data_IF_435996789726
#
_entry.id   IF_435996789726
#
_cell.length_a   1.000
_cell.length_b   1.000
_cell.length_c   1.000
_cell.angle_alpha   90.00
_cell.angle_beta   90.00
_cell.angle_gamma   90.00
#
_symmetry.space_group_name_H-M   'P 1'
#
loop_
_entity.id
_entity.type
_entity.pdbx_description
1 polymer ?
#
# COMPACT_ATOMS: atom_id res chain seq x y z
N UNK A 1 56.87 39.39 -4.40
CA UNK A 1 55.32 39.59 -4.52
C UNK A 1 54.77 38.83 -3.97
N UNK A 2 53.67 39.09 -4.32
CA UNK A 2 52.22 38.63 -3.27
C UNK A 2 52.11 36.81 -2.91
N UNK A 3 52.38 36.11 -4.13
CA UNK A 3 52.68 34.67 -3.69
C UNK A 3 53.56 34.18 -2.72
N UNK A 4 54.36 35.21 -2.31
CA UNK A 4 55.34 34.64 -1.30
C UNK A 4 54.66 34.47 0.44
N UNK A 5 53.76 35.67 0.14
CA UNK A 5 52.98 35.90 1.51
C UNK A 5 52.09 34.52 1.94
N UNK A 6 51.94 34.08 1.16
CA UNK A 6 50.41 32.74 1.08
C UNK A 6 51.34 31.51 1.34
N UNK A 7 52.64 31.63 0.79
CA UNK A 7 53.35 30.47 1.27
C UNK A 7 53.97 30.53 2.62
N UNK A 8 54.27 31.57 3.47
CA UNK A 8 54.73 31.93 4.86
C UNK A 8 53.42 31.94 5.47
N UNK A 9 52.05 31.42 5.18
CA UNK A 9 51.34 31.99 6.28
C UNK A 9 50.72 30.71 7.31
N UNK A 10 51.03 30.60 8.40
CA UNK A 10 50.77 29.57 8.92
C UNK A 10 48.87 30.01 9.14
N UNK A 11 48.52 28.20 9.04
CA UNK A 11 47.09 28.01 9.28
C UNK A 11 47.34 26.88 10.56
N UNK A 12 46.01 27.29 11.64
CA UNK A 12 45.51 26.71 12.85
C UNK A 12 44.20 26.41 12.59
N UNK A 13 43.70 24.67 12.69
CA UNK A 13 42.25 24.71 12.76
C UNK A 13 41.75 24.51 14.32
N UNK A 14 40.25 24.25 14.51
CA UNK A 14 40.01 23.59 15.74
C UNK A 14 39.04 23.01 15.83
N UNK A 15 38.34 21.95 16.67
CA UNK A 15 37.94 20.76 16.30
C UNK A 15 38.60 19.28 16.33
N UNK A 16 39.59 19.71 15.59
CA UNK A 16 40.42 18.85 15.29
C UNK A 16 40.09 17.47 14.28
N UNK A 17 39.36 17.57 13.48
CA UNK A 17 38.52 16.59 12.25
C UNK A 17 39.78 15.87 11.95
N UNK A 18 39.52 14.98 11.78
CA UNK A 18 40.34 13.92 10.85
C UNK A 18 40.80 14.38 9.35
N UNK A 19 39.83 15.29 8.71
CA UNK A 19 40.24 16.09 7.52
C UNK A 19 41.49 17.23 7.72
N UNK A 20 41.25 17.87 8.76
CA UNK A 20 42.13 18.62 9.03
C UNK A 20 43.60 18.15 9.28
N UNK A 21 44.00 17.08 10.09
CA UNK A 21 44.74 15.72 10.63
C UNK A 21 45.39 15.35 8.76
N UNK A 22 44.27 14.97 7.99
CA UNK A 22 44.44 14.46 6.96
C UNK A 22 45.45 15.31 5.82
N UNK A 23 44.60 16.68 5.58
CA UNK A 23 45.49 17.53 4.94
C UNK A 23 46.85 18.07 4.32
N UNK A 24 47.59 18.42 3.30
CA UNK A 24 48.74 18.55 3.22
C UNK A 24 49.03 19.93 2.94
N UNK A 25 50.10 20.50 3.75
CA UNK A 25 50.71 20.22 4.85
C UNK A 25 49.66 19.70 6.30
N UNK A 26 49.39 18.63 6.90
CA UNK A 26 48.40 18.58 8.07
C UNK A 26 48.25 19.46 9.15
N UNK A 27 46.77 20.39 9.22
CA UNK A 27 46.69 21.65 9.43
C UNK A 27 47.32 21.33 11.29
N UNK A 28 47.82 22.25 12.01
CA UNK A 28 47.97 22.54 13.53
C UNK A 28 46.12 22.48 14.01
N UNK A 29 45.94 21.79 15.02
CA UNK A 29 44.34 21.72 15.47
C UNK A 29 44.42 22.00 16.93
N UNK A 30 43.12 22.26 17.44
CA UNK A 30 42.71 21.59 18.52
C UNK A 30 41.84 20.67 18.60
N UNK A 31 42.11 19.62 19.29
CA UNK A 31 41.29 17.83 19.41
C UNK A 31 40.35 18.05 20.68
N UNK A 32 39.27 17.96 20.62
CA UNK A 32 38.62 17.07 21.73
C UNK A 32 38.33 16.02 21.54
N UNK A 33 38.50 15.19 22.72
CA UNK A 33 38.09 13.71 22.78
C UNK A 33 36.60 13.51 23.32
N UNK A 34 35.87 13.45 21.81
CA UNK A 34 34.61 13.24 21.91
C UNK A 34 34.10 12.58 22.56
N UNK A 35 34.48 10.72 22.42
CA UNK A 35 34.22 9.46 23.04
C UNK A 35 34.15 9.65 24.66
N UNK A 36 35.29 10.31 25.26
CA UNK A 36 35.18 10.66 26.29
C UNK A 36 34.48 11.60 27.07
N UNK A 37 34.06 12.74 26.25
CA UNK A 37 33.12 13.50 26.75
C UNK A 37 31.85 13.36 26.47
N UNK A 38 31.16 12.39 25.28
CA UNK A 38 29.61 11.56 26.09
C UNK A 38 30.09 10.66 27.01
N UNK A 39 30.59 9.66 26.82
CA UNK A 39 30.34 8.72 27.90
C UNK A 39 30.22 9.59 29.89
N UNK A 40 31.14 10.97 29.57
CA UNK A 40 31.11 11.17 30.57
C UNK A 40 29.72 12.11 30.72
N UNK A 41 29.19 13.05 29.61
CA UNK A 41 27.84 13.63 29.90
C UNK A 41 26.79 12.53 30.20
N UNK A 42 26.96 11.43 29.88
CA UNK A 42 25.92 10.60 30.03
C UNK A 42 25.95 9.89 31.38
N UNK A 43 27.38 9.97 31.96
CA UNK A 43 27.47 9.46 33.19
C UNK A 43 26.83 10.63 34.66
N UNK A 44 27.08 11.75 33.84
CA UNK A 44 26.60 12.98 34.76
C UNK A 44 25.28 12.92 34.59
N UNK A 45 24.53 13.09 33.14
CA UNK A 45 22.78 12.74 33.14
C UNK A 45 22.94 11.70 34.10
N UNK A 46 23.04 10.11 33.95
CA UNK A 46 22.23 9.26 35.09
C UNK A 46 22.60 9.31 36.26
N UNK A 47 23.83 10.08 36.59
CA UNK A 47 23.91 10.27 38.28
C UNK A 47 22.88 11.59 38.84
N UNK A 48 22.70 12.53 38.04
CA UNK A 48 21.25 14.21 38.32
C UNK A 48 20.29 12.56 38.42
N UNK A 49 19.75 12.00 37.65
CA UNK A 49 18.72 11.35 37.41
C UNK A 49 18.55 10.59 38.67
N UNK A 50 19.31 9.87 38.76
CA UNK A 50 19.18 9.25 40.51
C UNK A 50 19.53 10.01 41.55
N UNK A 51 19.59 11.54 41.59
CA UNK A 51 20.02 12.05 42.59
C UNK A 51 21.26 12.25 43.50
N UNK A 52 22.36 11.55 42.42
CA UNK A 52 23.53 11.82 43.23
C UNK A 52 24.15 12.90 43.09
N UNK A 53 25.05 13.82 43.56
CA UNK A 53 25.59 14.42 43.38
C UNK A 53 26.89 14.56 42.18
N UNK A 54 26.99 15.29 41.18
CA UNK A 54 28.55 15.58 40.32
C UNK A 54 29.57 15.82 41.04
N UNK A 55 30.48 15.02 41.26
CA UNK A 55 31.89 14.83 42.15
C UNK A 55 32.64 14.53 40.63
N UNK A 56 32.58 15.03 39.54
CA UNK A 56 33.52 15.24 38.56
C UNK A 56 33.37 16.88 37.79
N UNK A 57 34.76 17.18 37.09
CA UNK A 57 34.77 18.25 36.64
C UNK A 57 33.92 18.73 35.46
N UNK A 58 33.56 19.35 35.44
CA UNK A 58 32.77 19.95 33.97
C UNK A 58 33.39 20.18 32.92
N UNK A 59 34.52 20.47 33.22
CA UNK A 59 35.68 20.94 32.42
C UNK A 59 35.93 20.05 31.08
N UNK A 60 35.93 20.27 29.86
CA UNK A 60 36.21 19.09 28.58
C UNK A 60 37.73 19.65 28.30
N UNK A 61 38.75 18.37 28.42
CA UNK A 61 40.41 18.71 28.12
C UNK A 61 40.32 18.55 26.51
N UNK A 62 41.12 19.62 26.34
CA UNK A 62 41.69 19.69 24.88
C UNK A 62 43.17 19.16 24.61
N UNK A 63 43.13 18.72 23.86
CA UNK A 63 44.81 18.33 23.29
C UNK A 63 45.09 19.70 21.82
N UNK A 64 46.45 19.70 22.00
CA UNK A 64 46.59 20.24 20.65
C UNK A 64 47.72 19.50 20.07
N UNK A 65 47.20 18.80 18.42
CA UNK A 65 47.42 18.36 17.80
C UNK A 65 48.78 18.83 16.74
N UNK A 66 50.04 18.91 16.94
CA UNK A 66 50.77 20.13 16.06
C UNK A 66 50.60 19.23 14.53
N UNK A 67 50.57 19.83 13.85
CA UNK A 67 50.41 19.48 12.31
C UNK A 67 51.85 20.27 11.29
N UNK A 68 52.81 20.37 10.29
CA UNK A 68 53.41 21.32 9.41
C UNK A 68 52.88 22.35 9.13
N UNK A 69 50.90 22.73 9.13
CA UNK A 69 50.55 23.84 8.74
C UNK A 69 51.63 25.36 9.38
N UNK A 70 51.44 25.59 10.90
CA UNK A 70 52.07 26.41 11.37
C UNK A 70 53.29 26.53 11.39
N UNK A 71 54.31 26.12 11.07
CA UNK A 71 55.96 26.24 10.63
C UNK A 71 56.38 25.50 11.99
N UNK A 72 55.57 24.69 12.53
CA UNK A 72 56.48 23.72 13.65
C UNK A 72 57.32 22.48 13.26
N UNK A 73 58.17 22.32 14.03
CA UNK A 73 58.44 21.04 13.13
C UNK A 73 58.12 19.49 13.68
N UNK A 74 57.74 19.06 12.75
CA UNK A 74 56.75 17.71 12.53
C UNK A 74 58.06 17.12 13.21
N UNK A 75 57.75 15.88 14.28
CA UNK A 75 59.18 14.85 14.59
C UNK A 75 58.90 14.53 13.25
N UNK A 76 60.69 14.35 12.42
CA UNK A 76 60.87 13.66 10.81
C UNK A 76 60.55 11.93 11.44
N UNK A 77 60.76 11.63 12.71
CA UNK A 77 60.86 10.43 12.66
C UNK A 77 59.32 9.65 12.47
N UNK A 78 58.96 9.00 11.30
CA UNK A 78 57.60 7.54 10.69
C UNK A 78 56.89 8.51 10.00
N UNK A 79 57.87 8.89 8.75
CA UNK A 79 56.64 9.12 7.83
C UNK A 79 56.36 8.53 6.49
N UNK A 80 57.16 7.52 6.75
CA UNK A 80 56.40 6.61 5.73
C UNK A 80 55.59 5.21 6.06
N UNK A 81 55.72 5.10 7.90
CA UNK A 81 54.61 4.06 7.94
C UNK A 81 53.58 4.72 8.03
N UNK A 82 53.53 6.02 9.18
CA UNK A 82 52.40 6.67 8.76
C UNK A 82 51.75 6.93 7.42
N UNK A 83 52.20 7.63 6.78
CA UNK A 83 51.77 7.57 5.24
C UNK A 83 50.91 5.95 4.88
N UNK A 84 51.81 5.28 4.63
CA UNK A 84 50.92 3.45 4.55
C UNK A 84 50.49 3.46 5.34
N UNK A 85 49.95 3.45 6.48
CA UNK A 85 49.11 3.50 7.26
C UNK A 85 47.54 4.03 7.23
N UNK A 86 47.66 5.37 6.58
CA UNK A 86 47.01 6.73 6.17
C UNK A 86 46.26 6.04 4.97
N UNK A 87 47.18 6.24 3.87
CA UNK A 87 46.61 5.53 2.60
C UNK A 87 45.99 4.25 2.38
N UNK A 88 46.28 3.03 3.57
CA UNK A 88 45.34 1.92 3.59
C UNK A 88 44.24 2.44 4.34
N UNK A 89 44.11 3.26 5.40
CA UNK A 89 42.59 3.80 6.00
C UNK A 89 41.89 4.33 4.72
N UNK A 90 42.41 5.40 4.09
CA UNK A 90 41.88 5.91 3.30
C UNK A 90 41.39 5.58 1.60
N UNK A 91 42.35 4.01 1.69
CA UNK A 91 41.60 2.85 0.72
C UNK A 91 40.31 2.38 0.80
N UNK A 92 40.48 1.46 2.26
CA UNK A 92 39.95 0.93 3.10
C UNK A 92 38.15 2.27 3.45
N UNK A 93 38.26 3.19 4.23
CA UNK A 93 37.30 4.26 3.36
C UNK A 93 36.82 4.52 1.97
N UNK A 94 37.32 3.98 1.17
CA UNK A 94 36.97 4.46 0.28
C UNK A 94 35.88 3.43 -0.78
N UNK A 95 36.55 2.08 -0.53
CA UNK A 95 35.57 0.63 -0.35
C UNK A 95 34.61 0.37 0.28
N UNK A 96 35.10 0.79 1.76
CA UNK A 96 33.49 0.77 2.25
C UNK A 96 32.49 1.76 1.73
N UNK A 97 32.64 2.86 1.43
CA UNK A 97 32.04 3.77 1.13
C UNK A 97 31.81 3.46 -0.78
N UNK A 98 31.94 2.88 -1.24
CA UNK A 98 31.63 2.34 -3.04
C UNK A 98 30.78 1.33 -2.74
N UNK A 99 31.08 0.21 -1.54
CA UNK A 99 30.39 -1.21 -1.38
C UNK A 99 29.30 -0.46 -1.08
N UNK A 100 29.10 0.30 0.10
CA UNK A 100 28.11 0.64 0.65
C UNK A 100 27.14 1.63 -0.35
N UNK A 101 27.72 2.34 -0.94
CA UNK A 101 26.61 3.32 -2.09
C UNK A 101 26.02 2.32 -3.50
N UNK A 102 26.62 1.20 -3.54
CA UNK A 102 26.37 0.19 -4.60
C UNK A 102 25.20 -0.68 -4.17
N UNK A 103 25.50 -0.68 -2.51
CA UNK A 103 24.29 -2.06 -1.78
C UNK A 103 23.14 -1.23 -1.84
N UNK A 104 23.05 0.35 -1.58
CA UNK A 104 21.89 1.13 -1.29
C UNK A 104 21.12 1.44 -2.93
N UNK A 105 22.17 1.39 -3.98
CA UNK A 105 21.54 1.86 -5.22
C UNK A 105 20.51 0.27 -5.23
N UNK A 106 21.02 -1.37 -5.24
CA UNK A 106 20.48 -2.41 -5.29
C UNK A 106 19.28 -2.27 -4.53
N UNK A 107 19.43 -2.16 -3.11
CA UNK A 107 18.23 -1.97 -1.83
C UNK A 107 17.12 -0.88 -2.59
N UNK A 108 17.90 0.02 -3.16
CA UNK A 108 16.56 1.17 -3.59
C UNK A 108 15.64 0.51 -4.55
N UNK A 109 16.21 -0.53 -5.59
CA UNK A 109 15.72 -1.01 -6.74
C UNK A 109 14.79 -1.73 -6.36
N UNK A 110 15.36 -2.80 -5.16
CA UNK A 110 14.95 -4.00 -4.73
C UNK A 110 13.21 -3.74 -4.22
N UNK A 111 13.76 -2.47 -3.32
CA UNK A 111 12.61 -2.29 -2.66
C UNK A 111 11.17 -2.01 -3.09
N UNK A 112 11.55 -0.97 -4.28
CA UNK A 112 10.50 -0.04 -5.55
C UNK A 112 9.89 -1.45 -6.37
N UNK A 113 10.51 -2.44 -6.49
CA UNK A 113 10.03 -3.21 -7.61
C UNK A 113 9.25 -4.38 -6.44
N UNK A 114 8.48 -4.23 -5.78
CA UNK A 114 7.40 -5.10 -4.74
C UNK A 114 5.96 -3.89 -5.07
N UNK A 115 4.70 -4.62 -5.17
CA UNK A 115 3.71 -4.83 -5.43
C UNK A 115 3.07 -4.86 -3.97
N UNK A 116 3.78 -5.56 -2.73
CA UNK A 116 3.21 -5.36 -1.75
C UNK A 116 3.89 -5.05 -0.32
N UNK A 117 3.71 -4.76 0.66
CA UNK A 117 4.37 -4.74 2.22
C UNK A 117 5.20 -5.91 2.20
N UNK A 118 4.49 -6.97 2.22
CA UNK A 118 4.94 -8.32 2.46
C UNK A 118 6.67 -8.79 1.67
N UNK A 119 6.72 -8.16 0.24
CA UNK A 119 7.76 -8.00 -0.51
C UNK A 119 8.91 -6.89 -0.09
N UNK A 120 8.68 -5.62 -0.09
CA UNK A 120 9.57 -4.80 0.83
C UNK A 120 10.28 -5.36 2.08
N UNK A 121 9.33 -6.04 2.85
CA UNK A 121 10.09 -6.51 4.17
C UNK A 121 10.80 -7.83 3.88
N UNK A 122 10.58 -8.72 3.07
CA UNK A 122 11.46 -9.83 2.48
C UNK A 122 12.52 -9.21 2.32
N UNK A 123 12.60 -8.02 1.17
CA UNK A 123 13.86 -7.82 0.27
C UNK A 123 14.85 -6.82 1.63
N UNK A 124 14.10 -6.01 2.43
CA UNK A 124 14.71 -5.38 3.43
C UNK A 124 15.29 -6.48 4.17
N UNK A 125 15.00 -7.44 4.87
CA UNK A 125 15.57 -8.75 5.50
C UNK A 125 16.90 -8.72 5.29
N UNK A 126 17.08 -9.19 3.40
CA UNK A 126 18.59 -9.14 3.25
C UNK A 126 19.60 -7.93 2.75
N UNK A 127 18.99 -7.00 3.60
CA UNK A 127 19.63 -5.61 3.47
C UNK A 127 19.88 -5.19 4.95
N UNK A 128 19.33 -6.04 6.19
CA UNK A 128 19.71 -6.10 7.34
C UNK A 128 20.78 -5.96 7.41
N UNK A 129 22.03 -7.30 7.24
CA UNK A 129 23.39 -7.24 7.57
C UNK A 129 24.14 -6.24 7.30
N UNK A 130 23.60 -5.39 6.15
CA UNK A 130 24.75 -4.15 5.79
C UNK A 130 24.51 -3.21 7.26
N UNK A 131 23.99 -2.99 8.51
CA UNK A 131 23.94 -2.58 9.36
C UNK A 131 24.63 -2.78 10.50
N UNK A 132 25.38 -3.77 10.40
CA UNK A 132 25.97 -4.68 11.44
C UNK A 132 25.79 -4.76 13.01
N UNK A 133 24.13 -4.46 13.06
CA UNK A 133 23.58 -3.80 14.32
C UNK A 133 22.85 -5.82 14.65
N UNK A 134 23.28 -5.97 15.84
CA UNK A 134 22.62 -7.49 15.95
C UNK A 134 20.91 -7.35 16.59
N UNK A 135 20.91 -5.75 16.81
CA UNK A 135 19.27 -6.03 17.28
C UNK A 135 18.79 -4.58 16.57
N UNK A 136 17.50 -5.09 15.80
CA UNK A 136 16.50 -3.98 14.79
C UNK A 136 15.00 -4.52 14.79
N UNK A 137 14.58 -3.32 14.88
CA UNK A 137 12.99 -3.39 14.40
C UNK A 137 12.45 -2.65 14.00
N UNK A 138 11.77 -2.64 13.38
CA UNK A 138 10.89 -1.64 12.04
C UNK A 138 9.31 -1.49 12.95
N UNK A 139 8.87 -0.76 13.18
CA UNK A 139 7.56 -0.17 14.36
C UNK A 139 7.13 0.38 12.81
N UNK A 140 5.75 0.48 12.80
CA UNK A 140 4.87 0.93 11.52
C UNK A 140 3.67 1.15 12.41
N UNK A 141 2.79 2.63 12.19
CA UNK A 141 1.51 2.80 12.79
C UNK A 141 0.25 2.07 12.26
N UNK A 142 -0.75 1.47 13.33
CA UNK A 142 -1.27 0.81 12.74
C UNK A 142 -2.46 0.98 11.39
N UNK A 143 -2.64 2.28 11.18
CA UNK A 143 -3.06 2.71 10.53
C UNK A 143 -2.55 2.96 9.25
N UNK A 144 -1.72 3.34 8.83
CA UNK A 144 -0.53 2.75 7.81
C UNK A 144 -0.93 1.50 6.72
N UNK A 145 -0.96 0.48 7.44
CA UNK A 145 -0.98 -0.50 6.75
C UNK A 145 -2.91 -1.02 6.50
N UNK A 146 -3.28 -0.15 6.92
CA UNK A 146 -4.93 -0.74 7.18
C UNK A 146 -5.50 -0.63 5.72
N UNK A 147 -6.18 -1.23 4.60
CA UNK A 147 -6.51 -1.19 3.57
C UNK A 147 -8.06 -0.26 3.72
N UNK A 148 -8.32 0.86 2.77
CA UNK A 148 -9.44 1.20 2.71
C UNK A 148 -10.45 0.66 1.89
N UNK A 149 -11.84 0.76 2.13
CA UNK A 149 -12.30 -0.56 1.20
C UNK A 149 -13.55 0.48 0.52
N UNK A 150 -13.70 1.73 1.08
CA UNK A 150 -14.56 2.63 0.27
C UNK A 150 -13.87 3.28 -0.28
N UNK A 151 -14.13 4.42 -1.69
CA UNK A 151 -14.15 4.97 -2.39
C UNK A 151 -14.28 6.27 -1.64
N UNK A 152 -15.24 6.92 -1.37
CA UNK A 152 -15.78 7.88 -0.70
C UNK A 152 -14.49 8.35 0.72
N UNK A 153 -14.06 6.80 1.22
CA UNK A 153 -12.92 7.17 2.20
C UNK A 153 -11.87 7.46 1.75
N UNK A 154 -11.59 6.61 0.55
CA UNK A 154 -9.88 7.08 -0.22
C UNK A 154 -10.21 8.96 -0.53
N UNK A 155 -10.92 9.33 -1.27
CA UNK A 155 -11.09 10.77 -1.59
C UNK A 155 -11.03 11.34 -0.30
N UNK A 156 -11.69 11.38 0.77
CA UNK A 156 -11.67 12.51 1.96
C UNK A 156 -9.88 11.92 2.81
N UNK A 157 -9.31 10.64 2.42
CA UNK A 157 -8.30 10.26 3.41
C UNK A 157 -7.77 10.55 2.84
N UNK A 158 -7.32 10.75 1.05
CA UNK A 158 -6.60 11.15 0.16
C UNK A 158 -5.49 12.88 0.46
N UNK A 159 -5.88 13.20 1.47
CA UNK A 159 -5.84 14.58 1.99
C UNK A 159 -5.50 14.51 3.30
N UNK A 160 -5.40 13.15 4.10
CA UNK A 160 -4.85 12.69 5.59
C UNK A 160 -3.35 12.69 5.43
N UNK A 161 -2.87 13.46 6.27
CA UNK A 161 -1.60 14.15 6.47
C UNK A 161 -1.48 13.82 8.31
N UNK A 162 -1.18 12.23 8.81
CA UNK A 162 -1.07 11.93 9.91
C UNK A 162 0.71 12.06 10.36
N UNK A 163 0.34 13.78 11.22
CA UNK A 163 1.44 14.34 12.22
C UNK A 163 1.40 13.40 13.59
N UNK A 164 2.69 12.74 13.55
CA UNK A 164 3.08 12.03 14.88
C UNK A 164 2.13 10.08 14.70
N UNK A 165 2.60 9.81 15.63
CA UNK A 165 2.45 7.80 16.13
C UNK A 165 0.90 7.90 16.37
N UNK A 166 0.20 6.90 16.45
CA UNK A 166 -1.27 6.04 16.79
C UNK A 166 -0.68 6.27 17.78
N UNK A 167 -1.50 5.42 18.52
CA UNK A 167 -1.98 4.96 20.13
C UNK A 167 -1.54 3.39 20.09
N UNK A 168 -1.23 3.11 18.77
CA UNK A 168 -0.98 1.39 18.88
C UNK A 168 -0.08 1.29 17.48
N UNK A 169 0.80 0.69 17.37
CA UNK A 169 1.95 -0.07 16.59
C UNK A 169 1.81 -1.38 16.57
N UNK A 170 2.82 -1.79 15.48
CA UNK A 170 2.93 -2.93 15.05
C UNK A 170 4.76 -3.21 14.72
N UNK A 171 5.29 -3.76 15.23
CA UNK A 171 6.78 -4.41 14.58
C UNK A 171 6.20 -5.30 13.59
N UNK A 172 6.67 -4.63 12.37
CA UNK A 172 6.71 -5.63 11.21
C UNK A 172 7.39 -6.16 11.03
N UNK A 173 8.76 -6.23 11.43
CA UNK A 173 9.97 -7.18 11.49
C UNK A 173 11.23 -6.84 12.36
N UNK A 174 11.26 -7.65 13.02
CA UNK A 174 12.50 -7.61 14.60
C UNK A 174 13.40 -8.67 14.19
N UNK A 175 14.68 -8.04 14.32
CA UNK A 175 15.94 -9.06 14.60
C UNK A 175 17.16 -8.71 15.63
N UNK A 176 16.47 -9.83 16.87
CA UNK A 176 17.28 -9.90 17.79
C UNK A 176 18.71 -11.36 17.80
N UNK A 177 20.16 -11.05 18.07
CA UNK A 177 20.75 -11.70 18.44
C UNK A 177 20.17 -12.55 16.98
N UNK A 178 20.74 -12.04 15.59
CA UNK A 178 20.42 -13.09 14.39
C UNK A 178 19.30 -13.58 13.94
N UNK A 179 18.44 -13.61 14.37
CA UNK A 179 16.70 -14.49 14.05
C UNK A 179 15.93 -13.24 14.13
N UNK A 180 15.17 -13.64 12.94
CA UNK A 180 13.57 -12.83 12.48
C UNK A 180 12.98 -13.07 13.34
N UNK A 181 11.89 -12.21 13.52
CA UNK A 181 10.70 -12.42 14.44
C UNK A 181 9.58 -11.93 13.69
N UNK A 182 8.51 -12.13 13.75
CA UNK A 182 7.20 -11.67 12.92
C UNK A 182 6.29 -10.47 13.31
N UNK A 183 5.16 -10.23 13.54
CA UNK A 183 4.25 -9.21 14.14
C UNK A 183 3.95 -9.20 15.29
N UNK A 184 4.43 -8.18 16.24
CA UNK A 184 3.64 -7.68 17.28
C UNK A 184 3.00 -6.32 17.20
N UNK A 185 1.76 -6.47 17.73
CA UNK A 185 1.18 -5.10 18.25
C UNK A 185 1.44 -4.93 19.70
N UNK A 186 1.45 -3.47 19.99
CA UNK A 186 2.14 -2.96 21.62
C UNK A 186 0.95 -1.08 21.18
N UNK A 187 1.48 -0.89 22.27
CA UNK A 187 0.96 0.42 22.55
C UNK A 187 2.03 1.40 22.63
N UNK A 188 2.16 2.37 21.72
CA UNK A 188 3.28 3.71 21.40
C UNK A 188 3.65 4.17 22.75
N UNK A 189 2.49 4.08 23.35
CA UNK A 189 3.66 4.43 25.00
C UNK A 189 4.54 3.35 25.50
N UNK A 190 5.00 3.23 25.18
CA UNK A 190 5.48 1.51 25.36
C UNK A 190 6.80 1.90 24.34
N UNK A 191 7.35 2.80 23.73
CA UNK A 191 8.19 2.80 22.93
C UNK A 191 8.59 1.64 21.66
N UNK A 192 9.24 0.52 22.49
CA UNK A 192 9.03 -0.52 22.05
C UNK A 192 9.05 -2.06 23.41
N UNK A 193 8.30 -3.01 23.08
CA UNK A 193 7.94 -4.33 24.21
C UNK A 193 9.34 -4.88 24.84
N UNK A 194 9.01 -5.11 25.88
CA UNK A 194 10.36 -4.89 26.71
C UNK A 194 11.21 -4.27 26.94
N UNK A 195 11.15 -2.96 26.74
CA UNK A 195 12.13 -1.96 26.80
C UNK A 195 13.32 -2.60 27.77
N UNK A 196 12.79 -1.98 28.47
CA UNK A 196 13.60 -2.23 29.95
C UNK A 196 14.76 -3.70 30.09
N UNK A 197 14.04 -4.69 29.46
CA UNK A 197 14.74 -5.82 29.33
C UNK A 197 15.70 -5.97 28.31
N UNK A 198 15.58 -4.90 27.52
CA UNK A 198 16.30 -4.92 26.09
C UNK A 198 17.66 -3.81 26.65
N UNK A 199 17.05 -2.98 27.51
CA UNK A 199 18.46 -1.89 27.64
C UNK A 199 18.97 -2.37 28.65
N UNK A 200 18.82 -3.32 29.89
CA UNK A 200 19.58 -4.32 30.11
C UNK A 200 20.33 -4.84 29.43
N UNK A 201 20.66 -5.50 28.67
CA UNK A 201 21.58 -6.26 27.68
C UNK A 201 22.45 -4.86 26.51
N UNK A 202 22.01 -3.91 26.40
CA UNK A 202 22.46 -2.57 25.32
C UNK A 202 22.56 -1.33 25.99
N UNK A 203 23.55 -1.04 25.70
CA UNK A 203 24.10 0.56 26.66
C UNK A 203 23.43 1.24 25.62
N UNK A 204 22.55 1.62 24.73
CA UNK A 204 22.12 2.41 24.07
C UNK A 204 21.04 1.67 22.91
N UNK A 205 20.14 2.49 22.95
CA UNK A 205 19.21 2.15 21.74
C UNK A 205 18.90 3.91 20.97
N UNK A 206 18.50 3.21 19.70
CA UNK A 206 18.59 4.73 18.59
C UNK A 206 17.41 4.31 17.95
N UNK A 207 16.53 5.12 18.06
CA UNK A 207 14.81 5.22 17.48
C UNK A 207 14.76 6.79 16.21
N UNK A 208 14.97 6.10 15.22
CA UNK A 208 15.13 6.63 13.67
C UNK A 208 13.73 6.66 13.07
N UNK A 209 12.98 8.18 13.13
CA UNK A 209 11.72 7.87 12.77
C UNK A 209 11.80 7.72 11.13
N UNK A 210 10.45 6.95 10.68
CA UNK A 210 10.13 7.16 9.22
C UNK A 210 8.83 7.75 9.04
N UNK A 211 9.07 8.87 8.00
CA UNK A 211 8.04 9.84 7.50
C UNK A 211 8.54 10.26 6.22
N UNK A 212 7.30 10.75 5.57
CA UNK A 212 7.80 11.25 4.29
C UNK A 212 7.12 12.39 4.23
N UNK A 213 7.31 13.25 3.82
CA UNK A 213 6.70 14.62 4.19
C UNK A 213 6.48 14.90 5.26
N UNK A 214 5.24 15.10 5.61
CA UNK A 214 4.24 15.27 6.85
C UNK A 214 3.98 14.42 6.96
N UNK A 215 3.69 13.50 6.68
CA UNK A 215 3.12 12.15 7.04
C UNK A 215 4.08 10.91 7.70
N UNK A 216 4.05 10.39 9.07
CA UNK A 216 4.59 9.54 9.82
C UNK A 216 4.21 8.11 9.19
N UNK A 217 5.12 7.41 9.19
CA UNK A 217 5.30 6.04 8.86
C UNK A 217 5.27 5.27 10.12
N UNK A 218 5.97 5.89 11.01
CA UNK A 218 6.25 5.00 11.79
C UNK A 218 8.06 4.79 12.73
N UNK A 219 8.81 4.40 13.11
CA UNK A 219 10.40 4.07 13.08
C UNK A 219 11.21 2.90 13.34
N UNK A 220 12.39 2.92 12.99
CA UNK A 220 13.37 1.76 13.24
C UNK A 220 14.01 2.07 14.52
N UNK A 221 14.13 1.20 15.02
CA UNK A 221 14.99 0.95 16.58
C UNK A 221 16.26 0.38 16.08
N UNK A 222 17.24 0.62 16.74
CA UNK A 222 18.58 -0.24 16.17
C UNK A 222 19.50 -0.47 17.84
N UNK A 223 20.17 -1.10 18.28
CA UNK A 223 20.87 -0.95 18.96
C UNK A 223 22.28 -0.49 18.47
N UNK A 224 22.72 0.72 19.42
CA UNK A 224 23.73 1.67 18.39
C UNK A 224 25.42 0.76 19.05
N UNK A 225 25.85 1.31 18.00
CA UNK A 225 27.37 0.56 18.10
C UNK A 225 28.23 1.94 17.26
N UNK A 226 29.01 2.45 18.18
CA UNK A 226 29.83 3.34 17.64
C UNK A 226 30.89 3.54 17.04
N UNK A 227 31.96 1.87 16.80
CA UNK A 227 32.43 1.31 16.32
C UNK A 227 31.93 0.93 14.26
N UNK A 228 30.25 0.73 14.76
CA UNK A 228 29.86 0.37 13.24
C UNK A 228 29.09 0.99 12.68
N UNK A 229 28.64 2.01 13.20
CA UNK A 229 27.56 2.72 12.45
C UNK A 229 27.60 3.91 11.76
N UNK A 230 27.68 4.37 10.57
CA UNK A 230 27.98 5.58 9.93
C UNK A 230 26.82 5.91 9.60
N UNK A 231 26.28 7.36 10.27
CA UNK A 231 25.29 8.36 10.63
C UNK A 231 24.59 8.71 9.06
N UNK A 232 25.54 8.42 8.05
CA UNK A 232 25.07 9.23 6.67
C UNK A 232 24.61 8.00 5.64
N UNK A 233 25.19 6.83 6.16
CA UNK A 233 24.41 5.29 6.25
C UNK A 233 23.11 5.14 6.41
N UNK A 234 23.52 4.97 7.45
CA UNK A 234 21.60 4.84 8.39
C UNK A 234 20.48 5.70 7.80
N UNK A 235 21.05 7.14 7.69
CA UNK A 235 20.11 8.39 7.18
C UNK A 235 19.40 7.90 5.31
N UNK A 236 21.02 7.33 4.56
CA UNK A 236 20.06 6.80 3.08
C UNK A 236 19.10 5.31 3.41
N UNK A 237 19.61 4.84 4.39
CA UNK A 237 18.65 3.72 4.82
C UNK A 237 17.34 3.99 4.76
N UNK A 238 17.15 4.60 5.71
CA UNK A 238 16.02 5.07 6.13
C UNK A 238 14.86 5.66 5.09
N UNK A 239 15.79 6.74 4.28
CA UNK A 239 14.87 6.88 3.07
C UNK A 239 14.71 6.23 2.62
N UNK A 240 15.44 5.26 1.58
CA UNK A 240 15.08 3.95 1.61
C UNK A 240 14.05 3.31 1.33
N UNK A 241 13.88 3.14 2.93
CA UNK A 241 12.76 2.43 3.61
C UNK A 241 11.67 2.70 3.41
N UNK A 242 11.37 4.52 3.69
CA UNK A 242 10.63 5.04 4.00
C UNK A 242 10.21 5.31 2.57
N UNK A 243 10.37 5.92 1.45
CA UNK A 243 10.16 5.60 0.19
C UNK A 243 9.60 4.28 -0.46
N UNK A 244 9.99 3.66 -0.13
CA UNK A 244 9.56 2.16 -0.86
C UNK A 244 8.15 1.67 -0.32
N UNK A 245 8.23 1.83 1.18
CA UNK A 245 6.82 1.68 1.96
C UNK A 245 5.75 2.84 1.38
N UNK A 246 6.05 4.24 0.92
CA UNK A 246 4.96 5.14 0.86
C UNK A 246 4.48 4.75 -1.33
N UNK A 247 5.50 4.92 -1.52
CA UNK A 247 5.67 3.65 -2.91
C UNK A 247 4.46 3.06 -2.79
N UNK A 248 4.74 1.57 -2.05
CA UNK A 248 4.02 0.57 -2.32
C UNK A 248 2.16 0.66 -1.79
N UNK A 249 2.27 1.93 -0.55
CA UNK A 249 0.82 2.38 0.03
C UNK A 249 0.29 3.22 -1.24
N UNK A 250 1.07 3.64 -2.05
CA UNK A 250 0.36 4.30 -2.99
C UNK A 250 -0.01 4.13 -4.16
N UNK A 251 1.06 2.63 -4.83
CA UNK A 251 0.62 2.07 -5.83
C UNK A 251 -0.61 0.99 -5.42
N UNK A 252 -1.10 0.49 -4.29
CA UNK A 252 -2.10 -0.40 -3.73
C UNK A 252 -3.26 0.70 -3.89
N UNK A 253 -3.41 1.76 -3.35
CA UNK A 253 -4.18 2.62 -3.57
C UNK A 253 -4.67 3.13 -4.82
N UNK A 254 -3.75 3.18 -5.75
CA UNK A 254 -4.38 3.39 -7.26
C UNK A 254 -4.96 2.38 -7.96
N UNK A 255 -4.49 1.13 -7.54
CA UNK A 255 -4.80 -0.10 -8.21
C UNK A 255 -6.41 -0.40 -7.26
N UNK A 256 -6.34 0.13 -5.99
CA UNK A 256 -8.02 -0.14 -5.32
C UNK A 256 -9.24 0.80 -5.94
N UNK A 257 -8.62 2.23 -6.62
CA UNK A 257 -8.90 3.51 -6.93
C UNK A 257 -9.22 2.80 -8.40
N UNK A 258 -8.49 1.82 -8.90
CA UNK A 258 -8.97 1.79 -10.71
C UNK A 258 -9.76 0.76 -10.24
N UNK A 259 -10.00 -0.60 -9.57
CA UNK A 259 -10.96 -1.46 -9.95
C UNK A 259 -12.14 -1.03 -9.11
N UNK A 260 -12.09 -0.37 -8.41
CA UNK A 260 -13.28 0.51 -8.09
C UNK A 260 -13.94 1.74 -9.13
N UNK A 261 -13.28 2.29 -9.74
CA UNK A 261 -13.64 3.04 -11.10
C UNK A 261 -13.90 1.70 -12.06
N UNK A 262 -13.44 0.79 -12.29
CA UNK A 262 -13.82 -0.44 -13.35
C UNK A 262 -15.10 -1.24 -12.97
N UNK A 263 -15.46 -1.29 -11.63
CA UNK A 263 -16.64 -1.62 -10.84
C UNK A 263 -17.31 -0.86 -11.24
N UNK A 264 -17.66 0.75 -11.04
CA UNK A 264 -18.68 1.55 -10.86
C UNK A 264 -18.85 1.73 -12.80
N UNK A 265 -17.81 1.44 -13.52
CA UNK A 265 -18.17 1.71 -14.78
C UNK A 265 -18.55 0.23 -15.50
N UNK A 266 -18.45 -0.65 -15.18
CA UNK A 266 -19.60 -1.83 -15.89
C UNK A 266 -20.85 -2.30 -14.68
N UNK A 267 -20.66 -1.66 -13.61
CA UNK A 267 -22.03 -2.05 -12.78
C UNK A 267 -23.10 -1.12 -12.60
N UNK A 268 -24.68 -1.36 -12.40
CA UNK A 268 -25.63 -0.51 -12.37
C UNK A 268 -25.32 -0.18 -10.57
N UNK A 269 -25.43 0.81 -10.41
CA UNK A 269 -25.30 1.45 -9.20
C UNK A 269 -25.99 1.26 -8.03
N UNK A 270 -27.89 0.81 -8.76
CA UNK A 270 -28.96 0.60 -7.88
C UNK A 270 -29.10 -0.68 -7.75
N UNK A 271 -28.84 -1.80 -8.52
CA UNK A 271 -28.86 -3.29 -8.72
C UNK A 271 -28.11 -4.11 -8.70
N UNK A 272 -26.84 -3.82 -8.02
CA UNK A 272 -25.20 -4.41 -8.80
C UNK A 272 -25.34 -5.13 -9.47
N UNK A 273 -26.00 -5.45 -10.34
CA UNK A 273 -26.18 -5.97 -11.79
C UNK A 273 -24.98 -5.11 -12.80
N UNK A 274 -24.85 -6.02 -13.47
CA UNK A 274 -23.91 -5.31 -14.68
C UNK A 274 -24.75 -4.28 -15.70
N UNK A 275 -24.03 -3.13 -15.69
CA UNK A 275 -24.63 -2.30 -16.61
C UNK A 275 -24.74 -2.69 -18.33
N UNK A 276 -25.01 -1.96 -19.03
CA UNK A 276 -25.39 -2.38 -20.61
C UNK A 276 -23.60 -2.69 -21.01
N UNK A 277 -22.72 -2.26 -20.79
CA UNK A 277 -21.54 -2.34 -21.10
C UNK A 277 -20.52 -3.43 -20.57
N UNK A 278 -21.06 -3.29 -19.46
CA UNK A 278 -20.60 -4.69 -18.52
C UNK A 278 -20.96 -6.41 -19.48
N UNK A 279 -22.39 -6.03 -19.50
CA UNK A 279 -23.21 -7.30 -20.01
C UNK A 279 -22.17 -7.52 -21.58
N UNK A 280 -21.91 -6.27 -22.48
CA UNK A 280 -21.50 -6.65 -23.91
C UNK A 280 -19.79 -7.49 -23.37
N UNK A 281 -18.90 -6.56 -22.39
CA UNK A 281 -17.88 -7.42 -21.90
C UNK A 281 -17.82 -8.61 -21.69
N UNK A 282 -18.85 -9.30 -21.32
CA UNK A 282 -18.75 -10.39 -20.79
C UNK A 282 -19.34 -11.64 -21.45
N UNK A 283 -20.27 -11.04 -22.07
CA UNK A 283 -21.14 -12.19 -23.21
C UNK A 283 -20.57 -12.22 -24.14
N UNK A 284 -20.56 -11.07 -24.85
CA UNK A 284 -19.76 -11.10 -26.47
C UNK A 284 -18.50 -12.22 -26.42
N UNK A 285 -18.23 -12.65 -26.00
CA UNK A 285 -17.07 -13.48 -25.96
C UNK A 285 -17.19 -15.18 -25.33
N UNK A 286 -18.17 -15.03 -24.72
CA UNK A 286 -19.46 -16.37 -24.04
C UNK A 286 -20.25 -16.63 -25.52
N UNK A 287 -21.00 -15.86 -25.97
CA UNK A 287 -21.42 -15.79 -27.01
C UNK A 287 -21.17 -16.18 -28.53
N UNK A 288 -19.58 -15.71 -28.77
CA UNK A 288 -18.67 -16.10 -29.75
C UNK A 288 -17.64 -17.50 -29.69
N UNK A 289 -17.85 -17.67 -28.20
CA UNK A 289 -17.77 -19.34 -27.84
C UNK A 289 -18.66 -20.15 -28.38
N UNK A 290 -20.02 -20.08 -27.45
CA UNK A 290 -20.92 -20.84 -27.98
C UNK A 290 -21.08 -21.06 -29.36
N UNK A 291 -20.98 -20.01 -30.00
CA UNK A 291 -20.96 -20.55 -31.48
C UNK A 291 -20.24 -21.40 -32.06
N UNK A 292 -18.35 -21.04 -31.62
CA UNK A 292 -18.22 -22.12 -31.89
C UNK A 292 -17.66 -23.26 -31.70
N UNK A 293 -18.18 -23.45 -30.66
CA UNK A 293 -18.57 -24.40 -29.96
C UNK A 293 -19.77 -25.38 -30.18
N UNK A 294 -20.74 -25.34 -30.65
CA UNK A 294 -21.63 -25.47 -31.10
C UNK A 294 -22.95 -25.78 -29.54
N UNK A 295 -22.81 -24.71 -28.79
CA UNK A 295 -23.08 -24.86 -27.48
C UNK A 295 -24.68 -24.26 -27.21
N UNK A 296 -25.29 -24.43 -26.77
CA UNK A 296 -27.06 -23.52 -26.33
C UNK A 296 -26.35 -22.33 -25.17
N UNK A 297 -27.07 -21.60 -25.85
CA UNK A 297 -26.84 -20.11 -25.49
C UNK A 297 -28.51 -20.08 -25.07
N UNK A 298 -28.66 -19.18 -23.31
CA UNK A 298 -29.67 -18.80 -23.07
C UNK A 298 -29.35 -17.17 -22.85
N UNK A 299 -30.35 -16.61 -23.68
CA UNK A 299 -30.98 -14.87 -23.80
C UNK A 299 -31.92 -14.57 -23.14
N UNK A 300 -31.89 -13.73 -21.86
CA UNK A 300 -33.45 -13.27 -21.32
C UNK A 300 -33.24 -12.09 -21.36
N UNK A 301 -34.35 -11.14 -22.06
CA UNK A 301 -34.62 -9.71 -21.86
C UNK A 301 -35.71 -9.99 -21.06
N UNK A 302 -35.83 -9.05 -20.12
CA UNK A 302 -37.26 -8.57 -19.35
C UNK A 302 -37.38 -7.44 -18.56
N UNK A 303 -38.81 -6.73 -18.65
CA UNK A 303 -39.31 -5.30 -18.31
C UNK A 303 -39.85 -5.61 -17.35
N UNK A 304 -39.69 -4.61 -16.53
CA UNK A 304 -40.50 -4.77 -15.01
C UNK A 304 -41.80 -3.70 -15.73
N UNK A 305 -43.32 -4.50 -15.45
CA UNK A 305 -44.43 -3.91 -15.72
C UNK A 305 -45.11 -2.64 -14.88
N UNK A 306 -45.50 -2.07 -15.20
CA UNK A 306 -46.10 -1.04 -14.65
C UNK A 306 -45.23 -0.15 -13.33
N UNK A 307 -43.97 0.21 -14.18
CA UNK A 307 -42.79 1.00 -13.32
C UNK A 307 -43.47 2.58 -13.31
N UNK A 308 -43.78 3.27 -14.24
CA UNK A 308 -44.38 4.54 -14.14
C UNK A 308 -45.48 4.25 -12.87
N UNK A 309 -46.38 3.60 -13.12
CA UNK A 309 -47.78 3.78 -11.84
C UNK A 309 -47.34 3.52 -10.21
N UNK A 310 -46.54 2.63 -10.37
CA UNK A 310 -45.68 2.44 -8.89
C UNK A 310 -45.02 4.16 -8.21
N UNK A 311 -44.31 4.51 -9.65
CA UNK A 311 -43.47 5.81 -9.21
C UNK A 311 -44.14 6.87 -8.85
N UNK A 312 -45.48 6.73 -9.72
CA UNK A 312 -46.41 7.95 -9.86
C UNK A 312 -47.67 8.07 -8.45
N UNK A 313 -47.97 6.60 -8.02
CA UNK A 313 -48.57 6.55 -7.05
C UNK A 313 -47.78 6.51 -5.58
N UNK A 314 -46.38 6.19 -5.56
CA UNK A 314 -46.18 4.89 -4.39
C UNK A 314 -44.87 6.16 -3.96
N UNK A 315 -44.27 6.88 -5.26
CA UNK A 315 -42.99 7.30 -5.10
C UNK A 315 -41.92 7.03 -5.76
N UNK A 316 -40.79 7.39 -6.01
CA UNK A 316 -39.35 7.24 -6.41
C UNK A 316 -39.05 5.29 -5.95
N UNK A 317 -38.77 5.85 -4.45
CA UNK A 317 -38.57 4.69 -3.59
C UNK A 317 -38.86 3.40 -3.55
N UNK A 318 -40.19 3.11 -3.65
CA UNK A 318 -41.03 2.31 -3.95
C UNK A 318 -40.63 1.48 -5.49
N UNK A 319 -40.54 2.47 -6.65
CA UNK A 319 -40.06 2.23 -7.96
C UNK A 319 -38.50 1.75 -7.82
N UNK A 320 -37.39 2.18 -7.23
CA UNK A 320 -36.59 1.45 -7.07
C UNK A 320 -36.75 0.42 -6.00
N UNK A 321 -37.45 -0.04 -4.98
CA UNK A 321 -37.51 -1.67 -4.45
C UNK A 321 -38.00 -2.02 -5.78
N UNK A 322 -38.96 -1.91 -6.82
CA UNK A 322 -39.33 -2.47 -7.44
C UNK A 322 -38.63 -3.20 -8.35
N UNK A 323 -37.48 -2.16 -9.29
CA UNK A 323 -36.38 -2.06 -9.98
C UNK A 323 -35.03 -3.24 -9.35
N UNK A 324 -34.91 -3.52 -8.15
CA UNK A 324 -33.86 -4.12 -6.87
C UNK A 324 -34.78 -5.37 -7.54
N UNK A 325 -36.00 -5.71 -7.15
CA UNK A 325 -36.47 -6.99 -7.02
C UNK A 325 -36.54 -8.08 -7.98
N UNK A 326 -36.89 -7.17 -9.61
CA UNK A 326 -36.86 -8.01 -10.41
C UNK A 326 -35.00 -7.95 -11.08
N UNK A 327 -34.23 -7.21 -10.45
CA UNK A 327 -33.15 -7.44 -10.55
C UNK A 327 -32.22 -8.85 -9.42
N UNK A 328 -32.86 -8.43 -8.61
CA UNK A 328 -32.21 -9.98 -7.44
C UNK A 328 -33.38 -11.30 -7.98
N UNK A 329 -34.33 -11.08 -8.79
CA UNK A 329 -35.37 -12.28 -9.29
C UNK A 329 -33.93 -13.01 -10.40
N UNK A 330 -33.73 -12.08 -11.55
CA UNK A 330 -32.77 -12.29 -12.47
C UNK A 330 -31.87 -12.57 -11.74
N UNK A 331 -30.92 -12.49 -10.54
CA UNK A 331 -29.80 -12.87 -10.53
C UNK A 331 -29.64 -13.95 -9.23
N UNK A 332 -31.08 -14.63 -8.77
CA UNK A 332 -30.83 -15.84 -8.16
C UNK A 332 -31.49 -16.65 -8.75
N UNK A 333 -32.23 -16.32 -9.34
CA UNK A 333 -33.04 -17.47 -10.41
C UNK A 333 -32.33 -18.03 -11.77
N UNK A 334 -31.11 -16.93 -12.32
CA UNK A 334 -30.41 -17.48 -13.35
C UNK A 334 -29.19 -18.29 -13.29
N UNK A 335 -28.66 -18.80 -13.99
CA UNK A 335 -27.70 -20.25 -13.69
C UNK A 335 -26.40 -19.17 -13.12
N UNK A 336 -25.85 -19.99 -12.35
CA UNK A 336 -24.57 -19.44 -11.70
C UNK A 336 -23.64 -18.55 -12.16
N UNK A 337 -23.47 -19.33 -13.10
CA UNK A 337 -22.46 -18.60 -14.71
C UNK A 337 -23.15 -17.61 -15.01
N UNK A 338 -24.30 -17.17 -15.11
CA UNK A 338 -25.12 -16.35 -15.59
C UNK A 338 -24.42 -14.42 -15.17
N UNK A 339 -24.76 -14.18 -16.66
CA UNK A 339 -24.11 -12.65 -16.85
C UNK A 339 -25.55 -11.73 -16.77
N UNK A 340 -26.41 -11.23 -15.24
CA UNK A 340 -27.37 -10.21 -15.22
C UNK A 340 -27.04 -8.93 -15.17
N UNK A 341 -27.68 -8.16 -16.49
CA UNK A 341 -27.49 -6.71 -16.14
C UNK A 341 -28.87 -5.89 -16.19
N UNK A 342 -28.80 -4.75 -15.99
CA UNK A 342 -29.85 -3.93 -16.21
C UNK A 342 -29.34 -2.44 -17.22
N UNK A 343 -30.01 -2.36 -18.03
CA UNK A 343 -29.67 -2.10 -19.52
C UNK A 343 -30.27 -0.76 -19.70
N UNK A 344 -30.95 0.19 -18.59
CA UNK A 344 -31.59 0.80 -18.71
C UNK A 344 -32.94 1.47 -17.99
N UNK A 345 -33.37 2.44 -17.21
CA UNK A 345 -34.74 2.50 -16.69
C UNK A 345 -35.20 1.50 -15.93
N UNK A 346 -36.33 -0.04 -16.18
CA UNK A 346 -37.37 -1.04 -16.25
C UNK A 346 -36.84 -2.43 -17.14
N UNK A 347 -35.51 -2.53 -17.44
CA UNK A 347 -34.97 -2.67 -18.97
C UNK A 347 -33.59 -3.81 -17.99
N UNK A 348 -33.94 -4.85 -18.44
CA UNK A 348 -32.81 -6.07 -17.92
C UNK A 348 -32.68 -7.18 -18.54
N UNK A 349 -31.42 -7.61 -18.89
CA UNK A 349 -30.99 -8.50 -19.51
C UNK A 349 -30.11 -9.67 -18.75
N UNK A 350 -30.46 -11.15 -19.21
CA UNK A 350 -29.30 -12.11 -18.42
C UNK A 350 -28.85 -13.14 -19.63
N UNK A 351 -27.39 -13.71 -19.16
CA UNK A 351 -27.00 -14.57 -20.52
C UNK A 351 -26.49 -15.65 -20.23
N UNK A 352 -26.06 -16.47 -20.58
CA UNK A 352 -25.23 -18.03 -19.98
C UNK A 352 -25.18 -19.19 -21.11
N UNK A 353 -24.70 -19.74 -20.88
CA UNK A 353 -24.04 -21.07 -21.68
C UNK A 353 -24.79 -22.59 -21.04
N UNK A 354 -25.65 -23.05 -21.52
CA UNK A 354 -26.57 -24.09 -21.45
C UNK A 354 -25.97 -25.39 -22.14
N UNK A 355 -26.59 -26.83 -21.23
CA UNK A 355 -25.89 -28.16 -21.47
C UNK A 355 -27.22 -28.46 -22.61
N UNK A 356 -28.43 -28.34 -22.62
CA UNK A 356 -29.38 -28.21 -23.47
C UNK A 356 -30.16 -26.74 -24.22
N UNK A 357 -30.92 -27.13 -25.58
CA UNK A 357 -31.45 -26.32 -25.94
C UNK A 357 -33.00 -26.71 -26.01
N UNK A 358 -33.98 -27.01 -24.70
CA UNK A 358 -34.94 -27.38 -24.65
C UNK A 358 -36.07 -25.77 -24.77
N UNK A 359 -36.92 -26.35 -24.47
CA UNK A 359 -38.51 -25.13 -24.35
C UNK A 359 -38.74 -25.27 -23.04
N UNK A 360 -38.52 -26.44 -22.01
CA UNK A 360 -38.38 -27.23 -20.87
C UNK A 360 -37.63 -25.96 -19.89
N UNK A 361 -36.75 -25.82 -20.63
CA UNK A 361 -35.64 -24.47 -19.89
C UNK A 361 -36.67 -22.89 -20.05
N UNK A 362 -36.73 -22.69 -21.01
CA UNK A 362 -37.98 -21.62 -20.90
C UNK A 362 -38.59 -21.55 -20.10
N UNK A 363 -39.49 -22.64 -19.85
CA UNK A 363 -41.40 -22.44 -19.37
C UNK A 363 -40.34 -22.64 -18.02
N UNK A 364 -39.26 -23.56 -17.87
CA UNK A 364 -38.87 -23.72 -16.29
C UNK A 364 -38.76 -22.50 -15.78
N UNK A 365 -37.47 -21.62 -16.30
CA UNK A 365 -36.71 -20.24 -15.90
C UNK A 365 -38.03 -19.29 -15.56
N UNK A 366 -39.34 -19.07 -16.62
CA UNK A 366 -40.17 -18.09 -16.24
C UNK A 366 -41.08 -18.21 -15.38
N UNK A 367 -41.21 -20.05 -14.94
CA UNK A 367 -42.15 -20.03 -13.64
C UNK A 367 -41.24 -20.06 -12.26
N UNK A 368 -39.39 -19.96 -12.45
CA UNK A 368 -39.01 -19.64 -11.42
C UNK A 368 -38.83 -18.33 -10.96
N UNK A 369 -38.67 -17.20 -12.14
CA UNK A 369 -38.90 -15.36 -12.15
C UNK A 369 -40.65 -15.38 -11.47
N UNK A 370 -41.37 -16.22 -11.69
CA UNK A 370 -42.46 -15.49 -11.48
C UNK A 370 -43.33 -16.44 -9.72
N UNK A 371 -42.66 -17.26 -9.37
CA UNK A 371 -42.68 -17.82 -7.80
C UNK A 371 -41.80 -16.66 -7.32
N UNK A 372 -40.54 -16.26 -7.66
CA UNK A 372 -39.81 -15.13 -7.00
C UNK A 372 -41.07 -14.16 -6.51
N UNK A 373 -41.44 -13.43 -7.77
CA UNK A 373 -42.49 -12.63 -7.58
C UNK A 373 -43.11 -12.61 -6.70
N UNK A 374 -43.73 -13.76 -6.77
CA UNK A 374 -45.23 -13.88 -6.30
C UNK A 374 -44.64 -14.10 -4.57
N UNK A 375 -43.79 -14.30 -4.05
CA UNK A 375 -43.52 -14.73 -3.19
C UNK A 375 -42.93 -13.60 -2.39
N UNK A 376 -42.41 -12.41 -2.93
CA UNK A 376 -42.30 -11.41 -2.44
C UNK A 376 -43.22 -10.46 -2.40
N UNK A 377 -44.39 -10.35 -3.33
CA UNK A 377 -45.56 -9.41 -3.21
C UNK A 377 -46.54 -10.49 -2.09
N UNK A 378 -46.27 -11.58 -1.85
CA UNK A 378 -47.14 -12.05 -0.61
C UNK A 378 -46.64 -11.48 0.48
N UNK A 379 -45.19 -11.79 0.80
CA UNK A 379 -44.34 -11.16 1.96
C UNK A 379 -43.87 -9.95 2.05
N UNK A 380 -43.87 -8.50 1.29
CA UNK A 380 -43.60 -7.79 0.89
C UNK A 380 -44.52 -6.84 2.12
N UNK A 381 -45.83 -6.97 2.26
CA UNK A 381 -46.70 -5.98 2.27
C UNK A 381 -46.87 -4.51 1.64
N UNK A 382 -46.60 -4.64 0.89
CA UNK A 382 -46.74 -3.30 -0.05
C UNK A 382 -48.03 -3.29 -0.98
N UNK A 383 -48.89 -1.95 -1.46
CA UNK A 383 -50.04 -2.36 -1.82
C UNK A 383 -50.07 -2.31 -3.24
N UNK A 384 -49.17 -2.86 -3.73
CA UNK A 384 -49.15 -3.00 -5.29
C UNK A 384 -48.22 -4.32 -5.74
N UNK A 385 -48.39 -5.01 -7.05
CA UNK A 385 -47.68 -6.18 -7.21
C UNK A 385 -46.36 -5.52 -8.19
N UNK A 386 -45.10 -6.54 -8.15
CA UNK A 386 -44.37 -6.76 -9.04
C UNK A 386 -44.24 -7.44 -10.00
N UNK A 387 -44.46 -7.09 -11.49
CA UNK A 387 -44.41 -8.44 -12.29
C UNK A 387 -43.42 -7.85 -13.09
N UNK A 388 -42.99 -8.88 -14.27
CA UNK A 388 -42.19 -8.96 -15.12
C UNK A 388 -42.36 -9.33 -16.57
N UNK A 389 -42.11 -8.86 -17.83
CA UNK A 389 -42.27 -9.54 -18.88
C UNK A 389 -41.12 -9.78 -19.68
N UNK A 390 -41.20 -11.45 -19.91
CA UNK A 390 -40.00 -11.95 -20.28
C UNK A 390 -40.07 -12.16 -22.01
N UNK A 391 -38.65 -11.89 -22.33
CA UNK A 391 -38.44 -12.57 -23.90
C UNK A 391 -37.47 -13.48 -23.53
N UNK A 392 -37.49 -14.54 -23.87
CA UNK A 392 -36.34 -16.31 -23.44
C UNK A 392 -36.04 -16.60 -24.82
N UNK A 393 -34.66 -16.59 -25.26
CA UNK A 393 -34.63 -17.72 -26.55
C UNK A 393 -33.41 -18.45 -26.00
N UNK A 394 -33.73 -19.71 -26.15
CA UNK A 394 -33.15 -20.93 -26.05
C UNK A 394 -32.02 -21.43 -27.03
N UNK A 395 -30.89 -21.20 -27.39
CA UNK A 395 -30.23 -21.90 -29.18
C UNK A 395 -29.05 -21.61 -28.83
N UNK A 396 -28.54 -22.36 -30.12
CA UNK A 396 -26.89 -22.46 -30.83
C UNK A 396 -26.93 -21.55 -31.33
N UNK A 397 -25.93 -20.08 -30.96
CA UNK A 397 -25.96 -19.08 -32.08
C UNK A 397 -25.62 -19.75 -33.70
N UNK A 398 -25.26 -19.14 -34.77
CA UNK A 398 -24.65 -19.47 -35.17
C UNK A 398 -23.46 -18.60 -35.70
N UNK A 399 -22.51 -18.59 -36.72
CA UNK A 399 -21.22 -17.64 -36.43
C UNK A 399 -21.98 -16.65 -37.51
N UNK A 400 -22.54 -16.49 -38.22
CA UNK A 400 -23.20 -15.20 -39.07
C UNK A 400 -24.25 -14.73 -38.08
N UNK A 401 -24.54 -14.44 -37.16
CA UNK A 401 -25.74 -13.98 -36.26
C UNK A 401 -24.58 -13.57 -34.95
N UNK A 402 -25.00 -12.16 -34.96
CA UNK A 402 -24.38 -10.73 -33.82
C UNK A 402 -25.15 -11.10 -32.86
N UNK A 403 -24.78 -10.95 -31.54
CA UNK A 403 -25.03 -10.76 -30.02
C UNK A 403 -26.36 -9.72 -30.34
N UNK A 404 -26.46 -8.85 -30.77
CA UNK A 404 -27.38 -7.57 -31.22
C UNK A 404 -28.57 -8.28 -31.63
N UNK A 405 -27.94 -9.15 -32.94
CA UNK A 405 -29.05 -9.55 -33.53
C UNK A 405 -30.08 -10.36 -32.81
N UNK A 406 -29.45 -11.58 -31.83
CA UNK A 406 -29.95 -12.44 -30.78
C UNK A 406 -30.40 -11.86 -29.62
N UNK A 407 -30.31 -10.51 -28.97
CA UNK A 407 -31.08 -9.68 -28.21
C UNK A 407 -32.57 -9.22 -29.00
N UNK A 408 -32.33 -8.62 -29.83
CA UNK A 408 -33.50 -7.86 -30.42
C UNK A 408 -34.82 -9.00 -30.53
N UNK A 409 -33.89 -10.19 -31.20
CA UNK A 409 -35.19 -11.58 -30.76
C UNK A 409 -35.48 -11.49 -29.40
N UNK A 410 -35.32 -11.83 -28.56
CA UNK A 410 -35.43 -11.84 -27.13
C UNK A 410 -36.20 -10.60 -26.81
N UNK A 411 -36.04 -9.47 -27.35
CA UNK A 411 -36.71 -8.34 -27.04
C UNK A 411 -38.06 -7.95 -28.02
N UNK A 412 -38.36 -8.23 -29.04
CA UNK A 412 -39.32 -8.65 -29.64
C UNK A 412 -40.04 -10.07 -28.92
N UNK A 413 -40.20 -11.26 -28.18
CA UNK A 413 -40.89 -11.62 -27.43
C UNK A 413 -40.81 -11.32 -25.91
N UNK A 414 -40.42 -10.31 -25.81
CA UNK A 414 -40.68 -9.74 -24.08
C UNK A 414 -42.07 -8.58 -24.73
N UNK A 415 -41.65 -8.03 -25.42
CA UNK A 415 -42.80 -6.74 -25.96
C UNK A 415 -44.00 -7.78 -26.48
N UNK A 416 -44.30 -8.51 -27.53
CA UNK A 416 -44.90 -9.53 -27.32
C UNK A 416 -45.99 -9.78 -25.68
N UNK A 417 -45.27 -10.44 -24.81
CA UNK A 417 -45.63 -10.46 -23.50
C UNK A 417 -46.15 -9.65 -22.86
N UNK A 418 -44.99 -8.10 -22.87
CA UNK A 418 -45.93 -6.81 -22.48
C UNK A 418 -46.90 -6.36 -22.75
N UNK A 419 -47.70 -6.43 -24.21
CA UNK A 419 -48.09 -5.95 -24.57
C UNK A 419 -49.16 -7.25 -24.60
N UNK A 420 -49.42 -8.26 -24.26
CA UNK A 420 -50.87 -9.07 -23.39
C UNK A 420 -50.79 -8.92 -22.30
N UNK A 421 -49.85 -8.70 -21.49
CA UNK A 421 -50.27 -7.53 -20.11
C UNK A 421 -50.95 -6.51 -20.14
N UNK A 422 -50.64 -5.53 -20.89
CA UNK A 422 -51.64 -4.49 -20.87
C UNK A 422 -52.73 -4.45 -21.55
N UNK A 423 -53.06 -5.60 -22.37
CA UNK A 423 -54.43 -5.90 -22.71
C UNK A 423 -55.70 -6.50 -21.15
N UNK A 424 -54.77 -7.09 -20.54
CA UNK A 424 -55.23 -7.57 -19.74
C UNK A 424 -55.70 -7.01 -18.24
N UNK A 425 -54.60 -6.15 -18.14
CA UNK A 425 -54.86 -4.79 -16.97
C UNK A 425 -55.37 -3.45 -17.33
N UNK A 426 -55.72 -3.34 -18.78
CA UNK A 426 -56.52 -2.05 -19.17
C UNK A 426 -57.59 -1.75 -17.63
N UNK A 427 -57.13 -0.80 -16.93
CA UNK A 427 -58.41 0.07 -16.39
C UNK A 427 -58.38 1.68 -16.93
#
# INVERSE_FOLDING_TARGET
GLGDVYKRQAVTGFDGIEEALDFYPPITTVRYDIDATISRTFRIMRNLLQGKEIDEPLEIVSEIVYGSSCGCQSNKQNSMTKYNNRTHKLHSRLNDHRHFSETQIYMAADLTDNDSFFGVFNNLMQYADEFRSNKFWLCIVDDFLVEQEELSDIIDKANFHRSGYSDKMNIMLSRINGEWQGLIDFNTSALLPNLSTILEDEDALMFCPLHVLDMTIGYVVLAYDSEMMNMEYLYQFLMNISNALENTKTHQRQQNIISSLENKYIHDPMTGLFNRRGFYQRVQPLFEQCAKTNTPFVLVSADLNGLKTINDTYGHADGDIAISTVGQALAQESSASATCARFGGDEFVAAWACNSSSSEEEAAFRKRIQNYLDEFNASSGKPYTISSSLGIVVAVPSEDITLDEFIKVTDEKMYEEKVKYHQTHKR
#
